data_IF_758327897197
#
_entry.id   IF_758327897197
#
_cell.length_a   1.000
_cell.length_b   1.000
_cell.length_c   1.000
_cell.angle_alpha   90.00
_cell.angle_beta   90.00
_cell.angle_gamma   90.00
#
_symmetry.space_group_name_H-M   'P 1'
#
loop_
_entity.id
_entity.type
_entity.pdbx_description
1 polymer ?
#
# COMPACT_ATOMS: atom_id res chain seq x y z
N UNK A 1 -2.12 -1.46 -16.77
CA UNK A 1 -2.31 -1.88 -15.31
C UNK A 1 -2.88 -0.36 -15.09
N UNK A 2 -4.32 -1.08 -13.97
CA UNK A 2 -4.21 0.93 -13.29
C UNK A 2 -3.30 -0.20 -11.63
N UNK A 3 -3.08 1.55 -10.96
CA UNK A 3 -2.07 1.43 -10.35
C UNK A 3 -3.36 2.36 -8.92
N UNK A 4 -3.20 1.96 -7.50
CA UNK A 4 -4.12 2.32 -6.62
C UNK A 4 -3.02 2.28 -5.50
N UNK A 5 -2.73 3.60 -5.13
CA UNK A 5 -1.91 3.80 -3.94
C UNK A 5 -3.01 4.27 -2.70
N UNK A 6 -2.58 3.23 -1.44
CA UNK A 6 -3.57 3.33 -0.64
C UNK A 6 -3.72 4.70 0.49
N UNK A 7 -3.80 4.20 1.77
CA UNK A 7 -4.31 5.61 2.40
C UNK A 7 -4.92 5.26 3.83
N UNK A 8 -6.40 5.67 3.23
CA UNK A 8 -6.85 5.99 2.01
C UNK A 8 -7.04 7.61 2.28
N UNK A 9 -6.83 7.73 1.02
CA UNK A 9 -6.48 9.72 0.34
C UNK A 9 -5.21 9.67 -0.04
N UNK A 10 -4.69 8.82 -0.68
CA UNK A 10 -3.43 9.27 -0.62
C UNK A 10 -3.33 9.15 -2.49
N UNK A 11 -2.34 10.10 -3.10
CA UNK A 11 -2.56 10.22 -4.57
C UNK A 11 -1.72 9.56 -4.77
N UNK A 12 -2.15 9.22 -6.16
CA UNK A 12 -1.68 8.21 -7.09
C UNK A 12 -0.51 8.63 -7.96
N UNK A 13 -0.02 9.93 -7.71
CA UNK A 13 1.16 10.63 -8.06
C UNK A 13 2.39 10.12 -7.15
N UNK A 14 2.01 10.17 -5.56
CA UNK A 14 2.88 9.03 -4.81
C UNK A 14 3.31 8.26 -5.54
N UNK A 15 2.75 7.31 -5.89
CA UNK A 15 3.64 5.63 -6.70
C UNK A 15 4.05 6.25 -8.34
N UNK A 16 3.15 7.13 -8.73
CA UNK A 16 4.21 8.19 -10.13
C UNK A 16 5.43 8.03 -9.71
N UNK A 17 6.01 9.16 -8.37
CA UNK A 17 7.30 9.70 -8.22
C UNK A 17 8.05 9.08 -7.19
N UNK A 18 7.39 8.45 -6.46
CA UNK A 18 8.09 7.85 -5.36
C UNK A 18 8.60 6.03 -5.45
N UNK A 19 7.62 5.96 -6.32
CA UNK A 19 7.88 4.15 -6.33
C UNK A 19 8.15 3.47 -7.85
N UNK A 20 6.75 3.44 -8.76
CA UNK A 20 7.04 2.62 -10.08
C UNK A 20 7.05 3.12 -11.35
N UNK A 21 6.75 4.61 -11.20
CA UNK A 21 6.40 5.31 -12.37
C UNK A 21 7.89 5.85 -12.99
N UNK A 22 7.97 6.62 -14.17
CA UNK A 22 9.04 6.74 -14.81
C UNK A 22 9.80 7.88 -14.58
N UNK A 23 9.81 8.51 -13.66
CA UNK A 23 10.01 9.54 -13.42
C UNK A 23 9.71 9.50 -11.26
N UNK A 24 11.56 10.15 -11.35
CA UNK A 24 12.04 10.61 -9.77
C UNK A 24 12.12 11.92 -9.45
N UNK A 25 11.71 12.19 -7.96
CA UNK A 25 12.60 13.67 -8.39
C UNK A 25 14.03 13.35 -7.97
N UNK A 26 15.01 14.46 -8.67
CA UNK A 26 16.48 14.82 -8.30
C UNK A 26 16.57 15.32 -6.83
N UNK A 27 16.78 14.59 -5.99
CA UNK A 27 17.04 15.53 -4.53
C UNK A 27 18.08 16.07 -4.32
N UNK A 28 19.37 16.02 -5.09
CA UNK A 28 20.00 16.63 -5.05
C UNK A 28 20.35 18.28 -5.46
N UNK A 29 19.52 18.26 -6.48
CA UNK A 29 19.14 19.92 -7.57
C UNK A 29 17.92 19.94 -6.93
N UNK A 30 16.75 18.78 -6.15
CA UNK A 30 15.47 19.74 -6.23
C UNK A 30 15.23 20.59 -4.88
N UNK A 31 16.84 20.32 -3.70
CA UNK A 31 17.04 21.24 -2.75
C UNK A 31 17.43 22.56 -3.01
N UNK A 32 17.66 22.86 -3.64
CA UNK A 32 18.69 23.91 -3.74
C UNK A 32 18.00 25.36 -4.74
N UNK A 33 17.12 25.99 -3.81
CA UNK A 33 16.15 27.32 -4.47
C UNK A 33 15.00 27.15 -4.59
N UNK A 34 14.01 28.43 -4.97
CA UNK A 34 13.05 28.47 -5.16
C UNK A 34 12.75 28.24 -6.27
N UNK A 35 12.92 27.35 -7.16
CA UNK A 35 12.68 26.36 -8.47
C UNK A 35 11.85 25.57 -8.04
N UNK A 36 10.91 24.98 -9.49
CA UNK A 36 10.24 23.75 -9.26
C UNK A 36 11.21 22.58 -8.78
N UNK A 37 10.69 21.65 -7.97
CA UNK A 37 11.58 20.49 -8.10
C UNK A 37 12.18 19.99 -9.42
N UNK A 38 13.70 19.39 -9.51
CA UNK A 38 13.53 18.59 -10.78
C UNK A 38 13.45 17.13 -10.72
N UNK A 39 12.98 16.83 -11.93
CA UNK A 39 12.82 15.29 -12.51
C UNK A 39 13.87 15.02 -12.51
N UNK A 40 14.25 13.19 -12.49
CA UNK A 40 14.76 12.70 -13.52
C UNK A 40 14.08 11.70 -13.55
N UNK A 41 14.38 10.69 -14.44
CA UNK A 41 14.06 9.31 -15.09
C UNK A 41 14.46 8.06 -14.11
N UNK A 42 13.55 7.52 -13.96
CA UNK A 42 13.40 6.30 -12.74
C UNK A 42 13.99 5.13 -13.44
N UNK A 43 15.24 4.59 -13.17
CA UNK A 43 15.90 3.21 -14.19
C UNK A 43 15.14 2.23 -13.94
N UNK A 44 14.57 1.91 -12.93
CA UNK A 44 14.14 1.07 -12.05
C UNK A 44 12.26 1.12 -12.72
N UNK A 45 11.20 1.92 -13.56
CA UNK A 45 10.09 2.12 -13.53
C UNK A 45 10.10 0.62 -13.93
N UNK A 46 8.44 0.67 -13.82
CA UNK A 46 7.44 -0.25 -14.36
C UNK A 46 6.85 -0.02 -15.26
N UNK A 47 6.75 1.13 -16.42
CA UNK A 47 6.55 1.72 -17.21
C UNK A 47 7.08 0.99 -18.45
N UNK A 48 8.71 -0.17 -18.35
CA UNK A 48 9.35 -0.66 -18.87
C UNK A 48 8.63 -1.83 -19.17
N UNK A 49 7.79 -2.66 -18.63
CA UNK A 49 6.92 -3.39 -19.30
C UNK A 49 5.63 -3.49 -18.76
N UNK A 50 4.80 -2.33 -18.32
CA UNK A 50 3.02 -1.84 -18.75
C UNK A 50 2.82 -0.85 -19.08
N UNK A 51 1.67 -0.76 -19.75
CA UNK A 51 1.20 0.74 -19.56
C UNK A 51 0.91 0.94 -18.30
N UNK A 52 0.70 2.34 -17.42
CA UNK A 52 0.17 2.78 -16.34
C UNK A 52 -0.97 3.44 -16.27
N UNK A 53 -2.02 3.36 -15.85
CA UNK A 53 -2.57 4.28 -14.94
C UNK A 53 -2.91 4.59 -13.77
N UNK A 54 -2.21 6.16 -13.22
CA UNK A 54 -2.32 6.25 -11.88
C UNK A 54 -3.25 7.22 -11.46
N UNK A 55 -4.25 6.21 -10.56
CA UNK A 55 -5.45 7.36 -10.01
C UNK A 55 -5.34 8.22 -8.55
N UNK A 56 -5.96 9.33 -8.92
CA UNK A 56 -6.40 9.87 -7.25
C UNK A 56 -7.84 9.48 -7.08
N UNK A 57 -7.90 8.54 -5.62
CA UNK A 57 -8.74 7.93 -5.27
C UNK A 57 -8.89 8.15 -3.91
N UNK A 58 -9.89 8.01 -3.05
CA UNK A 58 -11.33 8.25 -3.66
C UNK A 58 -11.52 9.99 -4.06
N UNK A 59 -12.46 10.06 -4.11
CA UNK A 59 -12.85 11.82 -4.48
C UNK A 59 -12.40 12.70 -3.53
N UNK A 60 -11.49 13.54 -3.86
CA UNK A 60 -10.79 14.37 -2.53
C UNK A 60 -9.74 13.95 -2.08
N UNK A 61 -8.78 13.23 -3.09
CA UNK A 61 -7.15 12.30 -2.73
C UNK A 61 -7.27 13.40 -4.05
N UNK A 62 -5.66 13.84 -4.04
CA UNK A 62 -5.00 15.05 -4.85
C UNK A 62 -5.89 15.49 -5.81
N UNK A 63 -5.93 15.45 -7.19
CA UNK A 63 -6.69 16.24 -7.65
C UNK A 63 -8.11 16.13 -8.23
N UNK A 64 -8.71 14.59 -7.44
CA UNK A 64 -9.86 14.29 -7.59
C UNK A 64 -11.04 15.07 -7.03
N UNK A 65 -12.02 15.72 -7.28
CA UNK A 65 -12.50 16.50 -6.77
C UNK A 65 -14.08 16.13 -7.11
N UNK A 66 -15.42 16.81 -6.49
CA UNK A 66 -16.99 16.53 -6.79
C UNK A 66 -17.28 18.00 -6.89
N UNK A 67 -18.39 18.06 -7.29
CA UNK A 67 -19.34 19.48 -7.81
C UNK A 67 -20.06 19.97 -6.55
N UNK A 68 -20.51 18.65 -5.71
CA UNK A 68 -21.26 18.83 -4.37
C UNK A 68 -20.76 18.55 -3.06
N UNK A 69 -20.74 18.77 -2.08
CA UNK A 69 -20.64 18.43 -0.37
C UNK A 69 -20.86 17.16 -0.08
N UNK A 70 -21.97 16.60 -0.77
CA UNK A 70 -22.14 14.84 -0.70
C UNK A 70 -21.09 14.00 -1.20
N UNK A 71 -20.76 14.77 -2.83
CA UNK A 71 -20.25 13.86 -3.57
C UNK A 71 -18.44 13.70 -2.95
N UNK A 72 -17.97 14.22 -1.77
CA UNK A 72 -17.19 13.80 -1.12
C UNK A 72 -17.37 12.56 0.09
N UNK A 73 -18.11 12.61 0.03
CA UNK A 73 -18.60 11.19 1.70
C UNK A 73 -18.81 9.79 0.61
N UNK A 74 -17.72 9.00 0.71
CA UNK A 74 -16.97 7.77 0.22
C UNK A 74 -16.96 6.68 1.57
N UNK A 75 -16.84 5.51 0.97
CA UNK A 75 -16.48 4.32 2.09
C UNK A 75 -15.83 3.07 1.06
N UNK A 76 -15.26 1.97 1.42
CA UNK A 76 -14.67 1.41 0.60
C UNK A 76 -15.39 0.44 -0.91
N UNK A 77 -17.06 0.45 -0.44
CA UNK A 77 -17.75 0.08 -1.23
C UNK A 77 -18.17 1.13 -2.35
N UNK A 78 -18.22 2.45 -2.31
CA UNK A 78 -18.30 3.53 -2.80
C UNK A 78 -16.62 4.25 -3.52
N UNK A 79 -15.60 3.61 -3.05
CA UNK A 79 -14.49 3.82 -3.69
C UNK A 79 -14.67 2.90 -5.22
N UNK A 80 -14.58 1.50 -4.65
CA UNK A 80 -14.63 0.66 -5.42
C UNK A 80 -15.53 0.92 -6.94
N UNK A 81 -16.88 1.22 -6.51
CA UNK A 81 -17.52 1.50 -7.78
C UNK A 81 -17.32 2.44 -8.34
N UNK A 82 -16.78 3.63 -8.11
CA UNK A 82 -16.50 4.49 -8.92
C UNK A 82 -14.91 4.44 -9.78
N UNK A 83 -14.28 3.25 -8.76
CA UNK A 83 -12.89 2.93 -10.00
C UNK A 83 -13.54 2.04 -10.89
N UNK A 84 -14.13 1.12 -10.89
CA UNK A 84 -15.15 0.27 -11.57
C UNK A 84 -15.55 1.39 -12.72
N UNK A 85 -16.29 2.32 -12.88
CA UNK A 85 -17.08 3.26 -13.19
C UNK A 85 -16.17 4.02 -14.09
N UNK A 86 -14.88 4.28 -13.29
CA UNK A 86 -13.59 5.44 -13.92
C UNK A 86 -13.16 4.46 -14.89
N UNK A 87 -12.46 2.75 -15.11
CA UNK A 87 -12.58 2.39 -16.27
C UNK A 87 -12.93 1.94 -16.98
N UNK A 88 -14.66 2.10 -16.97
CA UNK A 88 -15.44 1.71 -17.86
C UNK A 88 -15.49 2.56 -18.62
N UNK A 89 -15.46 4.17 -18.40
CA UNK A 89 -15.04 5.51 -19.20
C UNK A 89 -13.96 5.46 -19.75
N UNK A 90 -13.15 4.79 -18.73
CA UNK A 90 -11.85 5.12 -19.72
C UNK A 90 -11.62 4.42 -20.96
N UNK A 91 -11.96 3.01 -21.01
CA UNK A 91 -11.85 2.37 -21.77
C UNK A 91 -12.87 2.69 -23.07
N UNK A 92 -13.66 3.05 -22.83
CA UNK A 92 -14.68 3.75 -23.49
C UNK A 92 -13.94 4.98 -24.59
N UNK A 93 -13.51 5.70 -23.86
CA UNK A 93 -13.03 6.66 -24.73
C UNK A 93 -11.38 6.55 -24.76
N UNK A 94 -11.01 5.73 -24.79
CA UNK A 94 -9.14 4.84 -25.22
C UNK A 94 -9.81 3.63 -25.79
N UNK A 95 -10.26 3.13 -27.14
CA UNK A 95 -10.74 1.73 -27.26
C UNK A 95 -9.22 1.13 -27.76
N UNK A 96 -8.43 2.08 -27.76
CA UNK A 96 -7.00 1.01 -28.40
C UNK A 96 -6.39 0.20 -27.37
N UNK A 97 -6.67 0.76 -26.32
CA UNK A 97 -5.93 -0.26 -25.10
C UNK A 97 -7.34 -1.29 -24.82
N UNK A 98 -8.33 -1.57 -25.63
CA UNK A 98 -9.25 -2.45 -24.84
C UNK A 98 -8.63 -4.13 -25.08
N UNK A 99 -7.79 -4.20 -26.17
CA UNK A 99 -7.16 -5.62 -26.12
C UNK A 99 -6.26 -6.02 -25.24
N UNK A 100 -5.74 -4.79 -24.67
CA UNK A 100 -4.31 -5.29 -23.75
C UNK A 100 -4.96 -6.04 -22.55
N UNK A 101 -4.26 -6.91 -22.46
CA UNK A 101 -3.86 -7.06 -20.83
C UNK A 101 -4.37 -6.22 -19.68
N UNK A 102 -5.43 -6.30 -19.02
CA UNK A 102 -5.83 -5.54 -18.28
C UNK A 102 -5.22 -6.15 -16.40
N UNK A 103 -4.58 -5.21 -16.19
CA UNK A 103 -4.38 -5.86 -14.44
C UNK A 103 -4.75 -4.48 -13.71
N UNK A 104 -5.43 -4.65 -12.56
CA UNK A 104 -5.15 -3.84 -10.90
C UNK A 104 -4.22 -4.00 -10.10
N UNK A 105 -3.73 -2.59 -9.68
CA UNK A 105 -2.77 -3.04 -8.51
C UNK A 105 -2.97 -1.87 -7.52
N UNK A 106 -2.02 -1.98 -6.73
CA UNK A 106 -1.66 -0.90 -5.55
C UNK A 106 -1.16 -1.67 -4.29
N UNK A 107 -0.62 -0.43 -3.13
CA UNK A 107 0.12 -0.82 -2.45
C UNK A 107 -0.93 -0.46 -1.02
N UNK A 108 -0.72 -1.29 -0.09
CA UNK A 108 -0.85 -0.24 1.41
C UNK A 108 -2.58 -0.84 1.46
N UNK A 109 -3.37 0.58 1.55
CA UNK A 109 -4.83 0.49 1.67
C UNK A 109 -5.45 -0.03 0.93
N UNK A 110 -4.52 0.02 -0.57
CA UNK A 110 -5.65 -0.38 -1.65
C UNK A 110 -5.42 -1.88 -1.65
N UNK A 111 -5.15 -3.02 -0.98
CA UNK A 111 -5.25 -3.96 -0.23
C UNK A 111 -7.08 -4.63 0.18
N UNK A 112 -7.50 -3.48 0.28
CA UNK A 112 -8.90 -3.20 0.56
C UNK A 112 -9.90 -3.24 -0.55
N UNK A 113 -9.58 -2.72 -1.44
CA UNK A 113 -10.06 -1.60 -2.53
C UNK A 113 -9.90 -2.40 -3.80
N UNK A 114 -8.45 -2.82 -4.27
CA UNK A 114 -8.26 -3.52 -5.64
C UNK A 114 -9.34 -5.26 -5.59
N UNK A 115 -9.40 -6.12 -4.82
CA UNK A 115 -10.20 -7.26 -4.50
C UNK A 115 -11.71 -6.71 -4.92
N UNK A 116 -11.69 -5.38 -4.63
CA UNK A 116 -13.48 -5.14 -4.68
C UNK A 116 -13.76 -4.83 -5.79
N UNK A 117 -12.65 -3.69 -6.74
CA UNK A 117 -12.72 -3.32 -7.94
C UNK A 117 -12.36 -4.56 -9.05
N UNK A 118 -11.59 -5.60 -9.23
CA UNK A 118 -11.24 -6.66 -9.61
C UNK A 118 -12.84 -7.84 -9.76
N UNK A 119 -13.36 -7.83 -8.32
CA UNK A 119 -14.72 -8.02 -8.55
C UNK A 119 -16.06 -7.46 -9.35
N UNK A 120 -16.04 -6.33 -9.27
CA UNK A 120 -16.78 -5.69 -9.70
C UNK A 120 -16.31 -6.23 -10.93
N UNK A 121 -15.36 -6.20 -12.06
CA UNK A 121 -14.42 -5.70 -13.44
C UNK A 121 -15.66 -7.78 -14.14
N UNK A 122 -15.27 -8.57 -12.73
CA UNK A 122 -15.38 -9.73 -13.11
C UNK A 122 -17.04 -9.97 -13.31
N UNK A 123 -17.62 -9.43 -12.51
CA UNK A 123 -19.24 -9.42 -12.48
C UNK A 123 -19.81 -8.57 -13.60
N UNK A 124 -18.98 -7.07 -14.30
CA UNK A 124 -19.44 -6.80 -15.24
C UNK A 124 -18.78 -7.54 -16.62
N UNK A 125 -18.13 -7.97 -16.62
CA UNK A 125 -18.08 -8.96 -18.04
C UNK A 125 -18.81 -10.32 -17.78
N UNK A 126 -19.41 -10.92 -16.93
CA UNK A 126 -20.42 -11.94 -16.78
C UNK A 126 -21.25 -11.46 -17.04
N UNK A 127 -21.73 -10.47 -16.71
CA UNK A 127 -23.27 -9.94 -16.89
C UNK A 127 -22.83 -8.72 -18.47
N UNK A 128 -22.02 -9.19 -19.34
CA UNK A 128 -22.15 -8.49 -20.58
C UNK A 128 -22.27 -6.85 -20.41
N UNK A 129 -21.62 -6.45 -19.53
CA UNK A 129 -21.27 -4.72 -19.39
C UNK A 129 -20.39 -4.42 -20.65
N UNK A 130 -20.77 -3.35 -21.01
CA UNK A 130 -19.66 -2.90 -22.26
C UNK A 130 -18.88 -1.81 -21.54
N UNK A 131 -17.52 -1.41 -21.69
CA UNK A 131 -16.86 -2.33 -22.83
C UNK A 131 -16.11 -3.62 -22.13
N UNK A 132 -16.29 -4.78 -22.37
CA UNK A 132 -15.69 -6.07 -21.80
C UNK A 132 -14.24 -5.71 -21.63
N UNK A 133 -14.10 -5.63 -20.27
CA UNK A 133 -12.40 -5.79 -19.57
C UNK A 133 -11.58 -7.12 -20.38
N UNK A 134 -10.25 -7.21 -20.61
CA UNK A 134 -9.25 -8.12 -20.68
C UNK A 134 -8.74 -8.16 -19.18
N UNK A 135 -9.37 -8.74 -18.14
CA UNK A 135 -8.80 -8.70 -17.12
C UNK A 135 -7.81 -10.02 -16.95
N UNK A 136 -6.75 -9.66 -16.76
CA UNK A 136 -5.67 -11.06 -16.33
C UNK A 136 -5.38 -11.48 -14.77
N UNK A 137 -5.47 -10.16 -13.76
CA UNK A 137 -5.03 -10.65 -12.58
C UNK A 137 -4.95 -9.16 -11.87
N UNK A 138 -4.47 -9.43 -10.57
CA UNK A 138 -3.63 -7.73 -9.99
C UNK A 138 -2.95 -8.49 -8.40
N UNK A 139 -2.30 -7.04 -8.71
CA UNK A 139 -0.99 -6.95 -7.70
C UNK A 139 -1.22 -6.47 -6.78
N UNK A 140 -1.02 -6.64 -5.42
CA UNK A 140 -0.72 -6.52 -3.98
C UNK A 140 0.57 -6.06 -3.24
N UNK A 141 0.91 -5.23 -3.45
CA UNK A 141 2.16 -5.01 -2.40
C UNK A 141 2.06 -4.22 -1.03
N UNK A 142 2.02 -5.09 -0.09
CA UNK A 142 1.99 -5.02 1.62
C UNK A 142 0.81 -4.19 1.82
N UNK A 143 -0.45 -5.63 1.50
CA UNK A 143 -1.86 -5.34 0.96
C UNK A 143 -2.35 -5.42 2.21
N UNK A 144 -3.35 -4.13 2.77
CA UNK A 144 -3.95 -4.24 4.22
C UNK A 144 -4.92 -5.19 3.99
N UNK A 145 -5.48 -6.13 4.71
CA UNK A 145 -6.58 -6.90 4.83
C UNK A 145 -7.04 -6.67 6.60
N UNK A 146 -8.28 -6.20 6.68
CA UNK A 146 -8.48 -6.25 8.19
C UNK A 146 -8.79 -7.58 8.27
N UNK A 147 -8.55 -7.59 9.84
CA UNK A 147 -9.50 -9.11 10.51
C UNK A 147 -8.45 -9.27 11.69
N UNK A 148 -8.78 -10.18 12.68
CA UNK A 148 -8.63 -10.21 14.10
C UNK A 148 -7.18 -11.02 14.00
N UNK A 149 -6.60 -12.28 12.99
CA UNK A 149 -5.73 -13.13 13.10
C UNK A 149 -5.02 -12.16 12.15
N UNK A 150 -4.91 -11.27 11.51
CA UNK A 150 -3.72 -10.52 10.84
C UNK A 150 -3.57 -9.57 11.96
N UNK A 151 -4.47 -8.53 12.71
CA UNK A 151 -4.07 -7.65 13.78
C UNK A 151 -2.99 -9.08 14.93
N UNK A 152 -3.64 -9.74 15.37
CA UNK A 152 -2.28 -10.61 15.93
C UNK A 152 -1.47 -10.75 15.52
N UNK A 153 -1.22 -11.45 14.36
CA UNK A 153 -0.06 -11.62 13.87
C UNK A 153 1.06 -10.59 13.81
N UNK A 154 0.60 -9.55 14.43
CA UNK A 154 2.33 -8.29 14.14
C UNK A 154 3.10 -8.57 15.51
N UNK A 155 2.33 -9.08 16.38
CA UNK A 155 3.34 -9.49 17.91
C UNK A 155 3.92 -10.56 17.22
N UNK A 156 3.97 -11.76 16.42
CA UNK A 156 4.80 -12.81 15.85
C UNK A 156 5.38 -12.07 15.03
N UNK A 157 5.12 -10.96 14.30
CA UNK A 157 6.23 -10.58 13.46
C UNK A 157 7.04 -9.95 14.22
N UNK A 158 7.14 -9.25 15.34
CA UNK A 158 7.92 -8.54 16.44
C UNK A 158 9.16 -9.05 17.02
N UNK A 159 8.69 -10.09 17.41
CA UNK A 159 8.99 -11.19 18.04
C UNK A 159 10.16 -11.96 16.54
N UNK A 160 9.61 -12.02 15.36
CA UNK A 160 10.74 -12.63 14.28
C UNK A 160 11.53 -11.63 14.15
N UNK A 161 11.44 -10.39 13.49
CA UNK A 161 12.37 -8.95 13.44
C UNK A 161 13.24 -8.93 15.00
N UNK A 162 13.24 -9.29 15.88
CA UNK A 162 13.76 -9.07 17.24
C UNK A 162 13.32 -8.00 17.94
N UNK A 163 12.41 -7.49 17.80
CA UNK A 163 12.10 -6.28 18.28
C UNK A 163 11.08 -6.53 19.53
N UNK A 164 11.20 -7.69 19.93
CA UNK A 164 10.51 -7.96 21.25
C UNK A 164 11.41 -9.49 21.58
N UNK A 165 11.80 -9.73 23.09
CA UNK A 165 12.55 -10.79 23.37
C UNK A 165 11.50 -12.04 23.15
N UNK A 166 12.05 -13.43 23.68
CA UNK A 166 11.25 -14.51 23.42
C UNK A 166 10.35 -14.55 25.10
N UNK A 167 11.05 -14.43 25.95
CA UNK A 167 10.28 -14.35 27.28
C UNK A 167 9.14 -13.50 27.22
N UNK A 168 9.70 -11.74 26.61
CA UNK A 168 8.13 -11.58 26.69
C UNK A 168 6.98 -11.52 25.56
N UNK A 169 7.50 -12.64 24.42
CA UNK A 169 6.40 -12.88 23.53
C UNK A 169 5.55 -14.04 24.30
N UNK A 170 6.77 -15.15 25.06
CA UNK A 170 5.83 -16.35 25.52
C UNK A 170 5.09 -16.05 26.59
N UNK A 171 5.26 -14.75 27.38
CA UNK A 171 4.65 -14.47 28.79
C UNK A 171 3.08 -13.46 28.00
N UNK A 172 3.28 -12.91 26.49
CA UNK A 172 2.31 -12.15 25.86
C UNK A 172 1.26 -13.59 25.55
N UNK A 173 1.98 -14.00 25.00
CA UNK A 173 1.11 -15.69 24.01
C UNK A 173 0.69 -16.02 25.41
N UNK A 174 0.42 -16.46 26.42
CA UNK A 174 -0.03 -17.36 27.50
C UNK A 174 -0.49 -16.13 28.19
N UNK A 175 -0.53 -14.85 28.79
CA UNK A 175 -1.05 -14.03 29.41
C UNK A 175 -2.48 -13.66 28.76
N UNK A 176 -2.28 -13.27 27.14
CA UNK A 176 -3.35 -12.85 26.54
C UNK A 176 -3.86 -14.23 25.39
N UNK A 177 -3.65 -15.61 26.23
CA UNK A 177 -4.17 -16.51 25.10
C UNK A 177 -3.91 -16.69 23.79
N UNK A 178 -3.17 -16.10 23.12
CA UNK A 178 -3.23 -15.26 21.64
C UNK A 178 -3.77 -14.27 21.37
N UNK A 179 -4.78 -14.08 22.14
CA UNK A 179 -5.92 -12.53 21.46
C UNK A 179 -4.92 -11.69 22.22
N UNK A 180 -4.55 -10.50 20.98
CA UNK A 180 -3.66 -9.34 21.96
C UNK A 180 -4.21 -8.06 21.29
N UNK A 181 -5.47 -8.52 20.38
CA UNK A 181 -6.39 -7.10 19.82
C UNK A 181 -7.59 -7.22 21.15
N UNK A 182 -8.54 -8.34 21.42
CA UNK A 182 -9.71 -8.91 21.73
C UNK A 182 -9.84 -8.93 23.26
N UNK A 183 -8.84 -7.70 23.94
CA UNK A 183 -8.62 -8.28 25.44
C UNK A 183 -9.34 -8.05 26.34
N UNK A 184 -9.98 -9.12 27.15
CA UNK A 184 -10.64 -8.49 28.59
C UNK A 184 -10.17 -7.66 29.27
N UNK A 185 -10.69 -6.04 29.79
CA UNK A 185 -10.19 -5.30 30.59
C UNK A 185 -9.53 -5.89 32.14
N UNK A 186 -9.75 -7.30 32.83
CA UNK A 186 -10.21 -7.09 33.68
C UNK A 186 -8.61 -8.42 33.65
N UNK A 187 -8.22 -8.48 32.65
CA UNK A 187 -7.13 -9.41 32.11
C UNK A 187 -6.21 -8.36 32.47
N UNK A 188 -5.56 -8.35 33.67
CA UNK A 188 -4.37 -7.46 34.18
C UNK A 188 -2.75 -7.55 33.39
N UNK A 189 -2.85 -8.94 33.60
CA UNK A 189 -1.56 -9.67 32.84
C UNK A 189 -1.51 -9.50 31.47
N UNK A 190 -2.57 -9.93 31.12
CA UNK A 190 -2.36 -9.62 29.19
C UNK A 190 -2.32 -8.59 29.12
N UNK A 191 -3.00 -7.41 29.34
CA UNK A 191 -2.41 -5.36 29.42
C UNK A 191 -0.98 -5.18 29.53
N UNK A 192 -0.78 -5.68 30.64
CA UNK A 192 0.97 -5.61 31.28
C UNK A 192 1.78 -5.87 29.82
N UNK A 193 1.77 -6.76 29.25
CA UNK A 193 2.09 -7.35 28.56
C UNK A 193 2.01 -7.12 27.44
N UNK A 194 0.92 -6.62 26.84
CA UNK A 194 1.06 -5.76 25.20
C UNK A 194 1.13 -4.04 25.61
N UNK A 195 1.24 -3.98 27.12
CA UNK A 195 1.94 -2.62 27.37
C UNK A 195 3.73 -2.48 27.45
N UNK A 196 4.04 -3.94 27.51
CA UNK A 196 5.70 -3.79 27.33
C UNK A 196 5.84 -4.06 26.29
N UNK A 197 5.57 -4.67 25.48
CA UNK A 197 5.39 -4.78 24.04
C UNK A 197 5.60 -3.53 23.22
N UNK A 198 4.34 -2.72 23.58
CA UNK A 198 3.95 -1.42 23.15
C UNK A 198 5.22 -0.35 23.58
N UNK A 199 5.99 -0.81 24.38
CA UNK A 199 7.06 0.28 25.38
C UNK A 199 8.03 -0.18 24.55
N UNK A 200 8.28 -1.53 24.32
CA UNK A 200 9.81 -2.03 23.22
C UNK A 200 9.78 -1.21 22.25
N UNK A 201 8.23 -1.10 21.27
CA UNK A 201 8.01 -0.72 19.75
C UNK A 201 7.93 0.65 19.53
N UNK A 202 7.39 1.52 20.72
CA UNK A 202 7.10 2.73 20.92
C UNK A 202 8.04 3.30 19.65
N UNK A 203 9.34 3.29 19.92
CA UNK A 203 10.67 3.98 18.58
C UNK A 203 11.33 3.81 17.78
N UNK A 204 10.02 2.57 17.12
CA UNK A 204 10.61 1.92 16.06
C UNK A 204 9.49 2.51 14.79
N UNK A 205 10.02 2.51 13.64
CA UNK A 205 9.71 3.33 12.33
C UNK A 205 8.77 2.16 11.91
N UNK A 206 7.39 2.47 11.76
CA UNK A 206 6.26 1.20 11.16
C UNK A 206 6.57 0.98 9.74
N UNK A 207 6.60 2.35 8.67
CA UNK A 207 6.75 1.73 7.81
C UNK A 207 8.50 1.03 7.38
N UNK A 208 8.82 0.87 8.37
CA UNK A 208 10.38 0.00 7.85
C UNK A 208 10.98 0.25 9.16
N UNK A 209 11.15 -0.89 9.70
CA UNK A 209 11.49 -1.12 10.91
C UNK A 209 13.54 -0.85 11.38
N UNK A 210 14.23 -0.68 10.24
CA UNK A 210 15.63 -0.37 10.25
C UNK A 210 15.84 0.90 9.97
N UNK A 211 14.67 1.94 9.47
CA UNK A 211 14.95 3.60 9.08
C UNK A 211 14.67 3.85 10.55
N UNK A 212 14.91 5.68 10.91
CA UNK A 212 14.99 6.14 12.13
C UNK A 212 13.47 6.35 12.18
N UNK A 213 12.64 6.49 12.86
CA UNK A 213 11.60 7.41 13.66
C UNK A 213 11.84 8.90 13.21
N UNK A 214 11.29 9.56 12.19
CA UNK A 214 11.26 10.88 11.88
C UNK A 214 10.34 11.59 12.86
N UNK A 215 10.56 12.54 13.60
CA UNK A 215 9.82 13.64 13.90
C UNK A 215 8.47 13.69 12.34
N UNK A 216 7.52 13.52 12.90
CA UNK A 216 6.30 14.26 12.28
C UNK A 216 6.12 15.83 12.63
N UNK A 217 5.82 16.28 11.60
CA UNK A 217 5.65 17.96 11.48
C UNK A 217 4.59 17.78 11.92
N UNK A 218 3.88 17.57 13.52
CA UNK A 218 2.62 17.67 13.91
C UNK A 218 2.41 17.62 15.45
N UNK A 219 2.22 19.16 15.61
CA UNK A 219 1.74 19.23 17.23
C UNK A 219 0.62 18.45 18.12
N UNK A 220 0.95 17.88 18.39
CA UNK A 220 0.52 17.19 19.78
C UNK A 220 0.76 16.37 20.17
N UNK A 221 1.13 15.36 21.18
CA UNK A 221 0.51 13.77 21.44
C UNK A 221 -0.66 14.17 22.24
N UNK A 222 -1.55 13.48 22.21
CA UNK A 222 -2.90 13.15 23.69
C UNK A 222 -2.40 12.47 24.63
N UNK A 223 -2.18 12.10 25.99
CA UNK A 223 -1.79 11.20 26.82
C UNK A 223 -2.95 9.83 26.83
N UNK A 224 -1.90 8.65 26.83
CA UNK A 224 -2.66 7.22 27.00
C UNK A 224 -3.43 6.69 27.21
N UNK A 225 -4.33 6.24 26.65
CA UNK A 225 -4.89 4.69 26.71
C UNK A 225 -4.29 3.68 25.70
N UNK A 226 -3.67 2.48 26.06
CA UNK A 226 -2.99 1.35 25.07
C UNK A 226 -4.16 0.68 24.49
N UNK A 227 -4.86 1.55 23.51
CA UNK A 227 -5.23 0.50 22.44
C UNK A 227 -4.68 -0.44 21.25
N UNK A 228 -4.50 -0.74 20.88
CA UNK A 228 -3.32 -1.64 19.80
C UNK A 228 -5.06 -1.32 18.34
N UNK A 229 -4.62 0.07 18.27
CA UNK A 229 -5.53 1.13 17.09
C UNK A 229 -4.43 1.07 16.13
N UNK A 230 -4.48 0.73 14.82
CA UNK A 230 -3.47 0.94 13.43
C UNK A 230 -3.42 2.21 13.55
N UNK A 231 -2.26 2.68 13.92
CA UNK A 231 -1.71 4.49 13.61
C UNK A 231 -1.61 4.41 12.29
N UNK A 232 -2.23 4.70 11.50
CA UNK A 232 -1.84 5.32 10.61
C UNK A 232 -1.50 7.22 10.21
N UNK A 233 0.09 6.85 10.43
CA UNK A 233 0.82 8.33 10.05
C UNK A 233 0.51 9.34 9.68
N UNK A 234 1.04 10.46 9.91
CA UNK A 234 0.32 11.98 9.19
C UNK A 234 1.25 12.77 8.39
N UNK A 235 0.85 12.90 7.26
CA UNK A 235 2.12 13.82 6.52
C UNK A 235 1.70 15.16 6.27
N UNK A 236 1.23 15.74 7.36
CA UNK A 236 1.42 17.26 6.90
C UNK A 236 2.49 17.66 7.46
N UNK A 237 3.18 18.34 6.10
CA UNK A 237 4.51 19.00 6.13
C UNK A 237 4.40 20.94 6.64
N UNK A 238 5.05 21.00 7.30
CA UNK A 238 4.59 22.61 7.33
C UNK A 238 6.17 23.40 7.01
N UNK A 239 6.30 24.02 5.86
CA UNK A 239 7.58 24.06 4.86
C UNK A 239 8.44 25.11 5.76
N UNK A 240 7.96 25.74 6.78
CA UNK A 240 8.97 26.73 8.35
C UNK A 240 9.45 26.02 9.17
N UNK A 241 9.20 25.22 9.72
CA UNK A 241 9.63 23.91 10.72
C UNK A 241 11.23 23.62 10.76
N UNK A 242 11.51 23.58 9.15
CA UNK A 242 12.92 23.03 8.85
C UNK A 242 14.11 24.24 9.20
N UNK A 243 13.60 25.28 10.21
CA UNK A 243 15.14 25.93 10.67
C UNK A 243 15.29 26.34 12.07
N UNK A 244 14.89 25.31 12.62
CA UNK A 244 14.52 25.00 13.97
C UNK A 244 15.35 24.07 14.57
N UNK A 245 16.71 23.22 14.29
CA UNK A 245 17.48 22.23 15.30
C UNK A 245 18.81 22.02 14.66
N UNK A 246 19.43 22.87 15.58
CA UNK A 246 21.45 22.58 15.98
C UNK A 246 21.13 21.33 16.16
N UNK A 247 21.15 20.50 15.84
CA UNK A 247 21.78 19.36 16.40
C UNK A 247 21.60 17.90 14.94
N UNK A 248 22.47 17.28 14.73
CA UNK A 248 22.47 16.14 13.74
C UNK A 248 20.76 15.26 13.51
N UNK A 249 20.02 16.10 12.74
CA UNK A 249 18.87 15.04 12.82
C UNK A 249 19.10 14.57 11.41
N UNK A 250 19.40 12.47 11.67
CA UNK A 250 19.04 11.48 11.33
C UNK A 250 18.37 11.99 9.71
N UNK A 251 18.90 11.70 8.57
CA UNK A 251 18.21 11.64 7.26
C UNK A 251 17.43 10.68 7.24
N UNK A 252 15.95 11.64 6.73
CA UNK A 252 14.20 10.62 6.97
C UNK A 252 14.10 10.89 5.20
N UNK A 253 13.35 9.17 5.28
CA UNK A 253 12.85 9.18 3.83
C UNK A 253 11.84 10.44 3.81
N UNK A 254 10.84 10.30 4.95
CA UNK A 254 10.11 11.56 5.06
C UNK A 254 9.90 13.04 4.52
N UNK A 255 11.43 13.03 4.96
CA UNK A 255 11.82 14.85 4.37
C UNK A 255 11.71 14.60 2.81
N UNK A 256 11.51 13.92 2.07
CA UNK A 256 11.87 14.09 0.47
C UNK A 256 10.50 14.44 0.00
N UNK A 257 8.85 13.84 0.72
CA UNK A 257 7.69 14.01 0.20
C UNK A 257 7.16 15.37 -0.03
N UNK A 258 8.03 16.69 0.59
CA UNK A 258 7.41 17.73 0.82
C UNK A 258 7.84 18.22 -0.87
N UNK A 259 8.71 17.45 -1.43
CA UNK A 259 8.98 18.02 -3.13
C UNK A 259 7.83 17.46 -4.31
N UNK A 260 6.90 16.65 -3.98
CA UNK A 260 5.61 16.23 -4.72
C UNK A 260 4.44 17.71 -4.38
N UNK A 261 4.50 18.10 -3.14
CA UNK A 261 4.08 19.50 -2.54
C UNK A 261 3.98 20.34 -3.53
N UNK A 262 5.58 20.42 -3.30
CA UNK A 262 6.07 21.85 -4.02
C UNK A 262 5.95 21.83 -5.53
N UNK A 263 6.02 20.38 -6.47
CA UNK A 263 5.91 20.49 -7.28
C UNK A 263 4.14 20.28 -8.09
N UNK A 264 3.46 19.25 -7.31
CA UNK A 264 1.97 19.46 -8.16
C UNK A 264 1.17 21.58 -7.57
N UNK A 265 1.44 21.72 -6.66
CA UNK A 265 0.91 23.14 -6.53
C UNK A 265 1.66 24.02 -7.20
N UNK A 266 2.43 24.01 -7.72
CA UNK A 266 3.04 25.13 -9.26
C UNK A 266 2.57 25.67 -10.33
N UNK A 267 1.79 26.49 -10.34
CA UNK A 267 0.79 26.42 -11.28
C UNK A 267 1.32 26.44 -12.90
N UNK A 268 2.04 26.27 -13.04
CA UNK A 268 2.91 25.61 -14.30
C UNK A 268 3.00 24.63 -14.44
N UNK A 269 3.18 23.36 -13.83
CA UNK A 269 2.60 22.11 -13.50
C UNK A 269 1.68 21.84 -13.40
N UNK A 270 0.22 22.41 -12.48
CA UNK A 270 -1.10 22.27 -12.95
C UNK A 270 -1.68 22.83 -14.14
N UNK A 271 -1.39 23.40 -14.78
CA UNK A 271 -1.52 24.25 -16.29
C UNK A 271 -1.13 22.59 -17.22
N UNK A 272 -0.18 22.47 -17.11
CA UNK A 272 0.49 21.53 -18.14
C UNK A 272 -0.17 19.58 -17.99
N UNK A 273 -0.56 19.81 -16.64
CA UNK A 273 -1.80 18.65 -15.86
C UNK A 273 -2.86 18.53 -16.47
N UNK A 274 -3.18 19.80 -17.40
CA UNK A 274 -4.73 20.22 -17.31
C UNK A 274 -5.45 20.09 -15.79
N UNK A 275 -4.83 20.64 -15.11
CA UNK A 275 -5.71 20.83 -13.92
C UNK A 275 -7.02 22.04 -14.10
N UNK A 276 -7.99 21.55 -13.82
CA UNK A 276 -9.43 22.58 -13.81
C UNK A 276 -8.92 22.84 -12.67
N UNK A 277 -8.83 24.88 -13.21
CA UNK A 277 -8.87 25.81 -12.15
C UNK A 277 -10.26 25.94 -11.00
N UNK A 278 -9.80 26.28 -9.74
CA UNK A 278 -11.16 26.23 -8.85
C UNK A 278 -11.68 25.38 -8.90
N UNK A 279 -11.17 24.08 -8.94
CA UNK A 279 -11.46 22.70 -8.22
C UNK A 279 -11.05 21.94 -6.84
N UNK A 280 -9.54 22.33 -7.10
CA UNK A 280 -8.28 21.76 -5.61
C UNK A 280 -8.14 22.85 -5.70
N UNK A 281 -7.98 23.41 -4.31
CA UNK A 281 -7.10 24.53 -3.99
C UNK A 281 -5.59 24.57 -3.84
N UNK A 282 -5.14 23.40 -3.09
CA UNK A 282 -4.17 22.88 -2.72
C UNK A 282 -4.27 21.74 -2.59
N UNK A 283 -3.05 21.14 -3.78
CA UNK A 283 -2.62 19.30 -3.40
C UNK A 283 -1.62 19.01 -2.94
N UNK A 284 -2.22 17.99 -1.95
CA UNK A 284 -1.81 17.22 -0.89
C UNK A 284 -1.74 15.37 -1.44
N UNK A 285 -0.29 15.27 -0.90
CA UNK A 285 0.15 13.83 -1.05
C UNK A 285 -0.38 12.68 -0.61
N UNK A 286 -1.15 12.90 0.75
CA UNK A 286 -2.15 12.06 1.59
C UNK A 286 -3.02 13.39 2.13
N UNK A 287 -4.71 12.92 1.63
CA UNK A 287 -5.49 13.75 2.47
C UNK A 287 -6.46 12.91 3.42
N UNK A 288 -5.77 13.00 4.49
CA UNK A 288 -6.26 12.46 5.70
C UNK A 288 -8.00 13.10 5.86
N UNK A 289 -8.70 14.21 5.63
CA UNK A 289 -9.93 15.02 6.21
C UNK A 289 -10.64 14.44 5.28
N UNK A 290 -10.65 13.58 4.04
CA UNK A 290 -11.70 13.08 3.10
C UNK A 290 -12.83 12.45 4.21
N UNK A 291 -14.20 12.54 4.20
CA UNK A 291 -15.41 12.14 4.71
C UNK A 291 -15.58 10.64 4.06
N UNK A 292 -14.46 9.75 4.69
CA UNK A 292 -14.65 8.24 4.57
C UNK A 292 -14.62 7.43 5.42
N UNK A 293 -15.56 6.58 5.13
CA UNK A 293 -15.91 5.34 5.90
C UNK A 293 -15.56 4.24 5.92
N UNK A 294 -14.54 3.82 6.54
CA UNK A 294 -13.68 2.20 6.87
C UNK A 294 -14.51 1.48 7.25
N UNK A 295 -14.64 0.34 6.29
CA UNK A 295 -15.29 -1.19 6.31
C UNK A 295 -14.60 -2.15 7.13
N UNK A 296 -14.07 -1.86 8.50
CA UNK A 296 -13.51 -2.48 9.70
C UNK A 296 -13.93 -3.94 9.67
N UNK A 297 -15.29 -4.15 9.97
CA UNK A 297 -16.54 -5.23 10.13
C UNK A 297 -15.98 -6.37 8.85
N UNK A 298 -15.82 -5.68 7.73
CA UNK A 298 -15.68 -6.59 6.79
C UNK A 298 -14.69 -7.21 5.75
N UNK A 299 -13.97 -7.95 6.18
CA UNK A 299 -12.75 -8.68 5.53
C UNK A 299 -12.89 -9.04 4.36
N UNK A 300 -12.04 -7.99 3.08
CA UNK A 300 -11.65 -8.49 2.32
C UNK A 300 -11.32 -10.19 1.79
N UNK A 301 -10.68 -10.47 1.90
CA UNK A 301 -10.52 -11.79 2.39
C UNK A 301 -11.83 -12.81 1.17
N UNK A 302 -13.02 -12.62 1.86
CA UNK A 302 -14.17 -13.24 1.30
C UNK A 302 -14.17 -12.75 -0.82
N UNK A 303 -13.53 -11.61 -0.71
CA UNK A 303 -13.61 -11.49 -2.48
C UNK A 303 -12.12 -11.95 -2.89
N UNK A 304 -11.07 -12.67 -1.95
CA UNK A 304 -10.42 -13.19 -2.82
C UNK A 304 -10.54 -14.64 -2.62
N UNK A 305 -11.46 -15.22 -1.80
CA UNK A 305 -12.21 -16.14 -2.18
C UNK A 305 -12.61 -16.95 -3.47
N UNK A 306 -13.67 -15.62 -3.72
CA UNK A 306 -14.45 -15.57 -4.78
C UNK A 306 -13.56 -15.57 -5.99
N UNK A 307 -12.59 -14.78 -5.91
CA UNK A 307 -11.63 -14.66 -7.03
C UNK A 307 -11.00 -15.73 -7.33
N UNK A 308 -10.69 -16.61 -6.46
CA UNK A 308 -9.92 -17.85 -6.20
C UNK A 308 -10.41 -18.63 -7.20
N UNK A 309 -11.91 -18.72 -7.58
CA UNK A 309 -12.85 -19.67 -8.63
C UNK A 309 -12.48 -18.93 -10.34
N UNK A 310 -12.15 -18.31 -10.76
CA UNK A 310 -11.27 -17.76 -11.84
C UNK A 310 -10.13 -17.98 -12.32
N UNK A 311 -9.87 -17.79 -13.78
CA UNK A 311 -8.33 -17.93 -14.41
C UNK A 311 -7.40 -16.51 -14.09
N UNK A 312 -7.33 -15.74 -12.67
CA UNK A 312 -6.88 -15.03 -12.29
C UNK A 312 -5.91 -15.25 -12.17
N UNK A 313 -4.65 -14.44 -13.04
CA UNK A 313 -3.07 -14.38 -11.35
C UNK A 313 -3.10 -13.34 -10.70
N UNK A 314 -2.45 -13.73 -9.71
CA UNK A 314 -2.64 -12.73 -8.77
C UNK A 314 -0.87 -12.65 -8.39
N UNK A 315 -0.33 -11.63 -7.94
CA UNK A 315 0.62 -11.65 -7.21
C UNK A 315 0.28 -10.64 -5.97
N UNK A 316 1.35 -10.89 -4.63
CA UNK A 316 0.90 -10.48 -3.42
C UNK A 316 2.48 -10.38 -3.03
N UNK A 317 2.88 -9.23 -2.38
CA UNK A 317 4.39 -9.15 -2.33
C UNK A 317 3.98 -8.28 -1.18
N UNK A 318 5.05 -8.71 -0.17
CA UNK A 318 5.68 -7.79 1.21
C UNK A 318 6.80 -7.08 1.32
N UNK A 319 7.25 -5.93 1.74
CA UNK A 319 8.64 -5.59 2.11
C UNK A 319 8.63 -6.18 3.87
N UNK A 320 9.67 -7.13 3.60
CA UNK A 320 10.14 -7.84 5.18
C UNK A 320 10.17 -6.87 6.06
N UNK A 321 10.40 -5.85 6.14
CA UNK A 321 10.84 -4.51 7.21
C UNK A 321 9.59 -4.23 7.41
N UNK A 322 8.84 -4.20 7.01
CA UNK A 322 7.20 -3.18 7.09
C UNK A 322 6.66 -3.87 7.88
N UNK A 323 6.35 -2.76 9.15
CA UNK A 323 5.72 -3.62 10.88
C UNK A 323 4.57 -3.05 10.72
N UNK A 324 4.04 -2.17 9.63
CA UNK A 324 2.17 -1.63 9.24
C UNK A 324 1.71 -2.24 8.84
N UNK A 325 2.31 -3.34 7.82
CA UNK A 325 1.09 -4.36 6.83
C UNK A 325 1.84 -5.39 6.68
N UNK A 326 2.13 -6.25 7.95
CA UNK A 326 3.40 -7.14 8.19
C UNK A 326 3.07 -8.64 6.85
N UNK A 327 4.53 -8.89 6.54
CA UNK A 327 4.37 -10.09 5.69
C UNK A 327 3.74 -11.62 6.59
N UNK A 328 3.46 -11.79 8.01
CA UNK A 328 3.01 -12.88 8.65
C UNK A 328 1.35 -12.13 8.45
N UNK A 329 1.15 -11.19 8.87
CA UNK A 329 -0.39 -11.20 8.52
C UNK A 329 -0.69 -11.15 7.03
N UNK A 330 0.16 -11.15 6.19
CA UNK A 330 -0.30 -11.10 4.87
C UNK A 330 -0.28 -12.72 4.51
N UNK A 331 1.03 -13.42 5.25
CA UNK A 331 0.57 -14.48 5.40
C UNK A 331 -0.83 -15.57 5.68
N UNK A 332 -1.77 -14.99 7.11
CA UNK A 332 -2.14 -15.78 8.18
C UNK A 332 -3.62 -15.22 6.88
N UNK A 333 -3.46 -14.10 6.22
CA UNK A 333 -4.80 -14.75 5.21
C UNK A 333 -4.71 -15.02 3.89
N UNK A 334 -3.39 -15.20 3.14
CA UNK A 334 -3.84 -16.20 2.21
C UNK A 334 -3.57 -17.71 2.44
N UNK A 335 -3.70 -17.92 3.72
CA UNK A 335 -3.58 -19.66 4.49
C UNK A 335 -4.96 -19.87 4.15
N UNK A 336 -5.93 -18.36 4.97
CA UNK A 336 -7.54 -18.25 4.87
C UNK A 336 -7.85 -18.64 3.44
N UNK A 337 -7.34 -18.95 2.78
CA UNK A 337 -7.59 -18.97 1.31
C UNK A 337 -8.04 -20.38 0.98
N UNK A 338 -7.13 -21.38 1.69
CA UNK A 338 -6.77 -22.55 1.20
C UNK A 338 -6.60 -23.23 0.09
N UNK A 339 -5.97 -22.52 -1.10
CA UNK A 339 -5.30 -22.73 -2.26
C UNK A 339 -4.21 -23.53 -2.03
N UNK A 340 -4.49 -24.79 -2.51
CA UNK A 340 -2.77 -25.43 -2.50
C UNK A 340 -2.03 -24.92 -3.20
N UNK A 341 -0.58 -25.57 -2.30
CA UNK A 341 0.24 -25.06 -2.16
C UNK A 341 1.23 -26.07 -4.09
N UNK A 342 1.60 -25.30 -4.56
CA UNK A 342 1.96 -25.87 -6.18
C UNK A 342 3.81 -25.69 -5.83
N UNK A 343 4.14 -24.33 -5.49
CA UNK A 343 5.71 -24.91 -5.06
C UNK A 343 5.86 -24.09 -3.21
N UNK A 344 6.71 -24.75 -2.92
CA UNK A 344 7.34 -24.77 -1.35
C UNK A 344 8.40 -23.23 -1.27
N UNK A 345 7.91 -22.73 -0.33
CA UNK A 345 9.09 -21.62 0.26
C UNK A 345 10.51 -21.86 -0.32
N UNK A 346 10.96 -20.81 -1.04
CA UNK A 346 12.23 -21.01 -1.64
C UNK A 346 12.69 -19.51 -2.08
N UNK A 347 13.57 -19.30 -1.99
CA UNK A 347 14.66 -18.28 -2.24
C UNK A 347 14.49 -17.48 -3.66
N UNK A 348 14.04 -16.09 -3.84
CA UNK A 348 14.24 -15.93 -5.35
C UNK A 348 15.38 -14.27 -5.48
N UNK A 349 15.96 -15.10 -6.79
CA UNK A 349 17.24 -13.97 -7.14
C UNK A 349 17.23 -12.79 -7.88
N UNK A 350 18.20 -11.95 -7.38
CA UNK A 350 18.22 -10.74 -8.93
C UNK A 350 20.08 -10.88 -8.34
N UNK A 351 20.37 -10.73 -9.33
CA UNK A 351 22.11 -10.41 -10.12
C UNK A 351 22.50 -11.47 -8.73
N UNK A 352 22.30 -12.84 -8.84
CA UNK A 352 22.95 -14.14 -7.90
C UNK A 352 22.69 -13.40 -6.26
N UNK A 353 21.95 -12.29 -6.10
CA UNK A 353 21.82 -12.06 -4.74
C UNK A 353 20.32 -12.47 -4.06
N UNK A 354 19.98 -13.16 -3.05
CA UNK A 354 18.75 -13.10 -2.55
C UNK A 354 17.99 -11.57 -2.60
N UNK A 355 16.94 -11.72 -3.51
CA UNK A 355 15.43 -10.39 -3.42
C UNK A 355 14.97 -10.76 -2.62
N UNK A 356 14.69 -12.25 -2.33
CA UNK A 356 13.38 -12.33 -1.39
C UNK A 356 13.07 -13.79 -1.54
N UNK A 357 11.85 -14.06 -0.50
CA UNK A 357 11.43 -16.05 -1.19
C UNK A 357 10.04 -15.68 -1.75
N UNK A 358 9.76 -16.91 -2.17
CA UNK A 358 8.32 -16.74 -3.02
C UNK A 358 7.85 -17.99 -2.57
N UNK A 359 6.70 -18.10 -2.58
CA UNK A 359 5.54 -19.38 -2.49
C UNK A 359 4.47 -19.04 -3.60
N UNK A 360 4.44 -20.50 -4.29
CA UNK A 360 3.43 -20.40 -5.32
C UNK A 360 2.62 -21.22 -5.09
N UNK A 361 0.87 -20.81 -5.08
CA UNK A 361 -0.47 -21.52 -5.13
C UNK A 361 -1.10 -21.48 -6.28
N UNK A 362 -1.49 -23.09 -6.43
CA UNK A 362 -2.87 -22.97 -7.44
C UNK A 362 -4.35 -23.40 -7.32
N UNK A 363 -5.26 -23.18 -7.54
CA UNK A 363 -6.15 -23.63 -7.88
C UNK A 363 -6.41 -24.78 -9.00
N UNK A 364 -5.79 -26.30 -8.62
CA UNK A 364 -6.05 -26.99 -9.91
C UNK A 364 -7.46 -27.17 -11.03
N UNK A 365 -8.32 -26.81 -10.44
CA UNK A 365 -9.76 -27.17 -10.60
C UNK A 365 -10.11 -25.96 -11.80
N UNK A 366 -9.16 -25.05 -11.73
CA UNK A 366 -9.04 -23.40 -12.91
C UNK A 366 -7.64 -23.43 -12.97
N UNK A 367 -7.43 -22.59 -13.81
CA UNK A 367 -6.20 -21.70 -14.20
C UNK A 367 -6.11 -20.46 -12.74
N UNK A 368 -6.36 -20.54 -11.79
CA UNK A 368 -6.22 -19.37 -11.01
C UNK A 368 -4.94 -20.11 -10.38
N UNK A 369 -3.68 -18.71 -10.26
CA UNK A 369 -2.52 -18.75 -9.59
C UNK A 369 -2.40 -17.64 -9.04
N UNK A 370 -2.00 -17.57 -7.69
CA UNK A 370 -1.53 -16.75 -6.05
C UNK A 370 0.23 -16.93 -6.12
N UNK A 371 1.12 -15.86 -6.77
CA UNK A 371 2.40 -16.25 -6.01
C UNK A 371 2.21 -15.17 -4.85
N UNK A 372 2.88 -15.37 -3.80
CA UNK A 372 3.08 -14.65 -2.50
C UNK A 372 4.87 -14.81 -2.52
N UNK A 373 5.63 -13.02 -2.39
CA UNK A 373 6.77 -13.04 -1.78
C UNK A 373 7.06 -12.20 -1.26
N UNK A 374 7.78 -12.12 -0.70
CA UNK A 374 8.66 -11.28 0.23
C UNK A 374 9.38 -9.97 -0.84
N UNK A 375 9.96 -9.16 -0.42
CA UNK A 375 11.18 -8.29 -0.93
C UNK A 375 12.27 -8.11 0.21
N UNK A 376 13.08 -8.86 0.28
CA UNK A 376 13.88 -8.40 1.56
C UNK A 376 14.79 -7.05 1.36
N UNK A 377 14.56 -6.56 2.39
CA UNK A 377 15.06 -5.59 3.43
C UNK A 377 14.21 -3.92 2.64
N UNK A 378 12.86 -4.59 2.44
CA UNK A 378 12.10 -3.51 2.09
C UNK A 378 11.08 -3.40 2.51
N UNK A 379 10.87 -1.62 2.61
CA UNK A 379 8.84 -1.66 3.73
C UNK A 379 8.47 -1.36 2.94
N UNK A 380 7.63 -0.74 3.57
CA UNK A 380 6.06 -0.85 3.06
C UNK A 380 5.94 -0.56 1.91
N UNK A 381 6.47 0.45 1.12
CA UNK A 381 6.24 0.76 -0.35
C UNK A 381 7.36 0.19 -0.73
N UNK A 382 7.70 -1.26 -1.03
CA UNK A 382 8.61 -2.07 -1.63
C UNK A 382 9.65 -1.60 -2.78
N UNK A 383 8.41 -1.08 -3.86
CA UNK A 383 9.62 -0.22 -4.55
C UNK A 383 10.18 1.17 -4.77
N UNK A 384 9.79 1.83 -3.57
CA UNK A 384 10.75 2.92 -2.98
C UNK A 384 11.91 2.61 -2.48
N UNK A 385 12.11 1.52 -1.45
CA UNK A 385 13.28 0.96 -0.82
C UNK A 385 13.95 0.03 -2.19
N UNK A 386 13.29 -0.93 -2.53
CA UNK A 386 14.12 -2.09 -2.96
C UNK A 386 13.90 -2.09 -4.80
N UNK A 387 13.93 -0.54 -5.84
CA UNK A 387 13.13 -0.47 -6.87
C UNK A 387 13.68 -1.53 -7.85
N UNK A 388 15.24 -1.98 -8.26
CA UNK A 388 15.54 -2.82 -8.62
C UNK A 388 14.95 -4.05 -8.81
N UNK A 389 14.88 -5.02 -6.95
CA UNK A 389 14.15 -6.10 -7.42
C UNK A 389 12.51 -6.07 -7.49
N UNK A 390 12.05 -5.22 -7.51
CA UNK A 390 10.31 -4.61 -7.33
C UNK A 390 10.17 -4.98 -8.80
N UNK A 391 11.14 -4.35 -9.71
CA UNK A 391 11.60 -4.04 -11.03
C UNK A 391 11.31 -6.23 -12.16
N UNK A 392 12.04 -6.61 -10.98
CA UNK A 392 12.59 -8.12 -12.19
C UNK A 392 11.58 -8.60 -11.51
N UNK A 393 10.86 -8.81 -10.17
CA UNK A 393 9.74 -9.20 -9.59
C UNK A 393 8.39 -9.10 -10.46
N UNK A 394 7.65 -8.01 -11.10
CA UNK A 394 7.09 -7.23 -11.91
C UNK A 394 6.71 -7.94 -12.84
N UNK A 395 8.09 -7.73 -13.73
CA UNK A 395 8.55 -8.34 -15.05
C UNK A 395 8.10 -9.72 -15.00
N UNK A 396 9.23 -10.56 -14.23
CA UNK A 396 8.93 -12.16 -14.42
C UNK A 396 7.69 -12.58 -14.64
N UNK A 397 7.04 -11.57 -13.41
CA UNK A 397 5.35 -12.23 -13.05
C UNK A 397 4.45 -11.71 -14.95
N UNK A 398 4.66 -10.63 -14.98
CA UNK A 398 3.99 -10.34 -16.09
C UNK A 398 4.29 -11.79 -17.56
N UNK A 399 5.44 -11.68 -17.48
CA UNK A 399 6.17 -12.84 -18.36
C UNK A 399 6.17 -14.48 -18.13
N UNK A 400 5.20 -14.45 -16.87
CA UNK A 400 4.93 -16.37 -16.03
C UNK A 400 6.03 -16.86 -15.78
N UNK A 401 7.63 -16.24 -15.41
CA UNK A 401 8.70 -16.32 -15.95
C UNK A 401 8.66 -16.55 -14.09
N UNK A 402 9.28 -18.13 -13.66
CA UNK A 402 9.77 -17.86 -11.90
C UNK A 402 10.41 -16.99 -11.30
N UNK A 403 9.69 -16.14 -10.17
CA UNK A 403 10.56 -15.58 -9.42
C UNK A 403 12.07 -16.09 -9.19
#
# INVERSE_FOLDING_TARGET
MLWLTGGPGCSGFSGLVYEIGPISFDYARSNVGPDIPKLQLNPYSWTKVASIIFVDSPVGTGFSYARSYEGYHSDDTLQSSHIYEFLTKWFLDHPNFRSNPLYVGGDSYAGMIVPRVVQEIVNGNENAHVPKMNLKGYALGNPSTVGTKVANSHVEYEHRVSLISDELYQWAKISCNGDFVTVDARNIKCLQAIAAISDDINSVSYPHILEPVCPEVSTKLPKKVPTYKHRVQDDHVDPLHLRGHRGVRSWCRGDNYHLSSTWDNNVQVREALNIREGTVDRWARCNRNIPYTRDYEKTVVGYHKNLANTDLHVLVYSGDQDMGETYVGTLEWIEELQIPTKEEWRPWFVDNQVAGYVTEFRNFSNNYQLTFTTVKGAGHTAPEYKPKESLAMIQRWFESSPL
#
